data_IF_395865459034
#
_entry.id   IF_395865459034
#
_cell.length_a   1.000
_cell.length_b   1.000
_cell.length_c   1.000
_cell.angle_alpha   90.00
_cell.angle_beta   90.00
_cell.angle_gamma   90.00
#
_symmetry.space_group_name_H-M   'P 1'
#
loop_
_entity.id
_entity.type
_entity.pdbx_description
1 polymer ?
#
# COMPACT_ATOMS: atom_id res chain seq x y z
N UNK A 1 -11.28 29.76 -8.86
CA UNK A 1 -10.20 28.91 -8.81
C UNK A 1 -9.93 28.90 -7.08
N UNK A 2 -10.12 29.84 -5.47
CA UNK A 2 -10.56 30.17 -4.36
C UNK A 2 -11.11 29.33 -3.90
N UNK A 3 -12.67 28.74 -4.29
CA UNK A 3 -14.03 28.38 -4.05
C UNK A 3 -14.52 27.07 -4.28
N UNK A 4 -13.20 26.04 -4.41
CA UNK A 4 -13.46 24.45 -4.19
C UNK A 4 -13.03 24.13 -2.72
N UNK A 5 -12.31 24.65 -1.77
CA UNK A 5 -12.18 24.08 -1.07
C UNK A 5 -12.55 24.25 0.81
N UNK A 6 -13.77 24.63 0.32
CA UNK A 6 -14.81 24.82 1.41
C UNK A 6 -16.22 23.84 1.65
N UNK A 7 -16.75 22.80 0.74
CA UNK A 7 -17.95 22.07 0.70
C UNK A 7 -17.59 20.78 0.21
N UNK A 8 -16.30 20.32 0.23
CA UNK A 8 -16.10 18.57 0.38
C UNK A 8 -16.07 18.34 1.51
N UNK A 9 -17.02 17.88 2.76
CA UNK A 9 -16.44 17.59 3.96
C UNK A 9 -15.34 16.04 3.44
N UNK A 10 -14.07 16.06 4.02
CA UNK A 10 -13.14 14.97 3.54
C UNK A 10 -13.19 13.81 4.03
N UNK A 11 -14.59 13.87 5.32
CA UNK A 11 -15.21 12.56 5.44
C UNK A 11 -16.50 11.90 4.04
N UNK A 12 -17.01 12.81 3.20
CA UNK A 12 -17.86 12.54 2.79
C UNK A 12 -17.00 12.00 1.39
N UNK A 13 -16.15 12.35 0.38
CA UNK A 13 -15.14 11.71 -0.10
C UNK A 13 -14.62 10.44 0.22
N UNK A 14 -13.47 10.04 1.16
CA UNK A 14 -13.27 9.38 1.63
C UNK A 14 -14.09 8.13 2.13
N UNK A 15 -15.03 8.15 2.81
CA UNK A 15 -16.37 7.53 2.46
C UNK A 15 -16.59 6.85 1.51
N UNK A 16 -17.24 7.38 0.53
CA UNK A 16 -17.68 7.03 -1.35
C UNK A 16 -16.10 6.23 -1.72
N UNK A 17 -14.52 6.42 -1.56
CA UNK A 17 -13.70 6.53 -2.14
C UNK A 17 -13.78 4.62 -1.31
N UNK A 18 -13.85 4.89 0.00
CA UNK A 18 -14.26 3.35 1.24
C UNK A 18 -15.44 2.57 0.57
N UNK A 19 -16.64 2.92 0.17
CA UNK A 19 -17.85 2.34 -0.42
C UNK A 19 -17.36 1.81 -1.81
N UNK A 20 -16.78 2.14 -2.86
CA UNK A 20 -16.22 2.52 -4.03
C UNK A 20 -14.99 1.14 -4.26
N UNK A 21 -13.89 1.03 -3.11
CA UNK A 21 -13.02 0.17 -2.93
C UNK A 21 -13.56 -1.01 -2.40
N UNK A 22 -14.39 -0.57 -1.44
CA UNK A 22 -15.12 -2.27 -0.93
C UNK A 22 -15.93 -2.95 -1.50
N UNK A 23 -16.56 -2.18 -2.72
CA UNK A 23 -17.55 -2.88 -3.92
C UNK A 23 -16.83 -3.51 -4.96
N UNK A 24 -15.49 -2.86 -5.59
CA UNK A 24 -14.63 -3.01 -6.06
C UNK A 24 -13.43 -4.12 -5.68
N UNK A 25 -13.30 -4.71 -4.67
CA UNK A 25 -12.32 -5.79 -3.99
C UNK A 25 -13.64 -6.78 -3.52
N UNK A 26 -14.53 -6.69 -3.91
CA UNK A 26 -15.86 -7.52 -2.96
C UNK A 26 -15.83 -8.78 -3.77
N UNK A 27 -15.69 -8.74 -5.49
CA UNK A 27 -15.42 -9.57 -6.51
C UNK A 27 -14.18 -10.61 -6.15
N UNK A 28 -13.16 -9.73 -6.00
CA UNK A 28 -11.53 -10.23 -6.01
C UNK A 28 -11.56 -11.01 -4.67
N UNK A 29 -11.91 -10.66 -3.01
CA UNK A 29 -11.95 -11.17 -1.96
C UNK A 29 -12.81 -12.56 -1.84
N UNK A 30 -14.30 -12.27 -2.79
CA UNK A 30 -14.75 -13.35 -2.82
C UNK A 30 -14.36 -14.92 -4.12
N UNK A 31 -13.70 -14.00 -4.45
CA UNK A 31 -12.62 -15.38 -5.57
C UNK A 31 -11.69 -15.54 -4.67
N UNK A 32 -10.89 -15.25 -4.00
CA UNK A 32 -10.11 -15.06 -2.76
C UNK A 32 -10.40 -16.25 -1.99
N UNK A 33 -11.54 -15.87 -1.67
CA UNK A 33 -12.56 -16.86 -0.63
C UNK A 33 -12.50 -18.23 -0.95
N UNK A 34 -13.02 -18.29 -2.58
CA UNK A 34 -13.81 -19.21 -3.08
C UNK A 34 -12.41 -20.25 -3.18
N UNK A 35 -10.96 -19.70 -3.56
CA UNK A 35 -9.88 -20.42 -4.14
C UNK A 35 -9.05 -21.09 -3.02
N UNK A 36 -8.79 -20.33 -1.77
CA UNK A 36 -7.77 -20.54 -0.30
C UNK A 36 -8.88 -20.36 1.12
N UNK A 37 -9.96 -19.99 0.78
CA UNK A 37 -10.47 -19.66 2.33
C UNK A 37 -11.38 -21.05 3.20
N UNK A 38 -10.98 -22.13 2.37
CA UNK A 38 -11.50 -23.39 3.04
C UNK A 38 -9.88 -23.69 4.15
N UNK A 39 -9.10 -23.55 3.29
CA UNK A 39 -7.69 -23.96 3.24
C UNK A 39 -7.18 -23.17 4.35
N UNK A 40 -6.99 -21.97 4.47
CA UNK A 40 -6.90 -20.65 5.53
C UNK A 40 -7.60 -20.57 6.69
N UNK A 41 -8.52 -20.67 6.81
CA UNK A 41 -9.81 -21.50 8.01
C UNK A 41 -8.99 -22.12 8.45
N UNK A 42 -8.72 -23.57 8.00
CA UNK A 42 -8.07 -24.54 8.00
C UNK A 42 -7.03 -24.46 8.76
N UNK A 43 -5.57 -23.70 8.28
CA UNK A 43 -4.64 -23.64 8.68
C UNK A 43 -4.58 -22.63 10.28
N UNK A 44 -5.64 -21.90 10.49
CA UNK A 44 -5.79 -20.91 11.13
C UNK A 44 -6.50 -21.72 12.72
N UNK A 45 -7.18 -22.65 12.16
CA UNK A 45 -8.10 -23.21 12.80
C UNK A 45 -7.39 -24.51 14.10
N UNK A 46 -6.70 -25.41 12.94
CA UNK A 46 -6.22 -26.48 13.15
C UNK A 46 -4.85 -26.34 13.66
N UNK A 47 -3.80 -25.02 13.66
CA UNK A 47 -2.62 -25.12 13.81
C UNK A 47 -3.19 -24.07 15.24
N UNK A 48 -2.66 -25.26 16.55
CA UNK A 48 -2.14 -24.86 17.65
C UNK A 48 -1.08 -24.31 17.80
N UNK A 49 -0.64 -23.66 16.53
CA UNK A 49 0.75 -22.66 17.03
C UNK A 49 0.93 -21.65 17.22
N UNK A 50 1.22 -21.30 18.80
CA UNK A 50 1.33 -19.66 19.08
C UNK A 50 1.91 -18.69 18.19
N UNK A 51 3.18 -19.63 17.47
CA UNK A 51 3.76 -18.89 16.59
C UNK A 51 2.80 -18.20 15.45
N UNK A 52 1.79 -18.66 15.19
CA UNK A 52 0.99 -17.99 13.70
C UNK A 52 0.49 -16.71 14.31
N UNK A 53 -0.50 -17.15 15.28
CA UNK A 53 -0.86 -15.67 16.30
C UNK A 53 0.08 -15.24 16.82
N UNK A 54 1.60 -15.22 16.59
CA UNK A 54 2.64 -14.45 17.05
C UNK A 54 3.42 -13.33 15.52
N UNK A 55 3.40 -14.43 14.69
CA UNK A 55 3.64 -14.06 13.09
C UNK A 55 2.49 -12.58 12.65
N UNK A 56 1.33 -12.51 12.94
CA UNK A 56 0.10 -12.27 13.34
C UNK A 56 0.48 -10.60 14.05
N UNK A 57 0.36 -10.84 15.05
CA UNK A 57 1.27 -9.98 15.60
C UNK A 57 2.02 -9.15 15.40
N UNK A 58 2.92 -9.84 15.33
CA UNK A 58 4.19 -8.81 14.81
C UNK A 58 4.01 -8.07 12.91
N UNK A 59 3.02 -8.46 12.57
CA UNK A 59 2.83 -8.01 10.99
C UNK A 59 1.95 -7.03 11.27
N UNK A 60 0.53 -6.97 12.06
CA UNK A 60 -0.11 -6.19 12.55
C UNK A 60 0.11 -4.86 13.45
N UNK A 61 1.47 -5.06 14.37
CA UNK A 61 1.87 -3.97 15.10
C UNK A 61 3.00 -3.27 14.40
N UNK A 62 4.02 -4.28 13.87
CA UNK A 62 5.53 -3.42 13.30
C UNK A 62 4.78 -2.71 11.64
N UNK A 63 4.24 -4.26 11.19
CA UNK A 63 3.79 -3.11 9.70
C UNK A 63 2.62 -2.84 9.41
N UNK A 64 1.39 -2.28 10.12
CA UNK A 64 0.71 -1.23 10.68
C UNK A 64 0.91 -0.15 11.38
N UNK A 65 1.27 -0.42 12.88
CA UNK A 65 1.13 0.25 14.08
C UNK A 65 2.25 1.29 13.43
N UNK A 66 3.68 0.33 13.85
CA UNK A 66 4.92 1.52 14.11
C UNK A 66 5.31 2.01 11.65
N UNK A 67 4.56 1.32 11.14
CA UNK A 67 5.03 1.82 9.71
C UNK A 67 3.97 2.93 9.18
N UNK A 68 2.62 3.15 10.31
CA UNK A 68 1.62 4.37 9.88
C UNK A 68 2.28 5.24 10.35
N UNK A 69 2.97 5.47 11.57
CA UNK A 69 3.36 6.35 12.94
C UNK A 69 4.99 7.01 12.25
N UNK A 70 5.57 5.89 11.67
CA UNK A 70 6.32 6.61 10.41
C UNK A 70 6.27 7.45 9.38
N UNK A 71 5.14 6.83 8.69
CA UNK A 71 4.28 7.41 7.40
C UNK A 71 3.83 8.65 7.94
N UNK A 72 3.23 8.98 8.90
CA UNK A 72 2.39 9.85 9.08
C UNK A 72 3.74 11.23 9.94
N UNK A 73 4.67 10.76 10.42
CA UNK A 73 5.70 11.58 10.59
C UNK A 73 6.82 11.95 9.24
N UNK A 74 7.15 11.01 8.58
CA UNK A 74 7.62 11.68 7.39
C UNK A 74 6.30 12.57 6.44
N UNK A 75 5.47 12.43 6.09
CA UNK A 75 4.46 13.01 5.68
C UNK A 75 4.38 14.42 6.24
N UNK A 76 4.10 14.37 7.93
CA UNK A 76 4.77 16.06 8.43
C UNK A 76 6.11 16.43 7.72
N UNK A 77 7.03 15.99 8.37
CA UNK A 77 8.35 16.84 7.72
C UNK A 77 8.73 16.82 6.24
N UNK A 78 8.08 15.73 5.68
CA UNK A 78 8.36 16.16 3.89
C UNK A 78 7.03 16.81 3.45
N UNK A 79 5.93 16.99 3.59
CA UNK A 79 4.60 17.27 3.13
C UNK A 79 4.64 16.09 2.48
N UNK A 80 2.88 16.02 1.91
CA UNK A 80 1.66 14.68 1.00
C UNK A 80 2.69 15.14 -0.28
N UNK A 81 2.79 16.04 -0.90
CA UNK A 81 3.79 15.66 -2.40
C UNK A 81 4.95 14.65 -2.66
N UNK A 82 5.86 14.91 -1.55
CA UNK A 82 7.11 14.45 -1.81
C UNK A 82 6.74 12.81 -0.98
N UNK A 83 6.09 12.88 0.33
CA UNK A 83 5.86 11.26 1.10
C UNK A 83 5.04 10.48 -0.23
N UNK A 84 3.92 11.21 -1.03
CA UNK A 84 3.43 9.96 -1.99
C UNK A 84 4.68 9.49 -3.31
N UNK A 85 5.81 10.35 -3.66
CA UNK A 85 6.36 9.73 -4.30
C UNK A 85 7.08 8.23 -3.43
N UNK A 86 7.24 8.70 -2.07
CA UNK A 86 7.98 7.51 -1.67
C UNK A 86 7.49 6.10 -1.66
N UNK A 87 6.07 5.97 -1.35
CA UNK A 87 5.45 5.05 -1.18
C UNK A 87 5.07 4.29 -2.60
N UNK A 88 5.81 4.89 -4.15
CA UNK A 88 5.88 4.71 -5.18
C UNK A 88 6.99 3.98 -5.14
N UNK A 89 8.20 3.97 -4.28
CA UNK A 89 9.21 3.18 -4.34
C UNK A 89 9.71 2.11 -3.76
N UNK A 90 8.08 1.60 -2.89
CA UNK A 90 8.11 0.31 -2.07
C UNK A 90 8.46 -0.47 -2.90
N UNK A 91 7.40 -0.98 -3.94
CA UNK A 91 7.80 -2.32 -4.32
C UNK A 91 9.14 -1.99 -4.90
N UNK A 92 9.88 -1.40 -5.87
CA UNK A 92 11.33 -1.64 -5.92
C UNK A 92 12.12 -1.80 -4.48
N UNK A 93 12.22 -0.68 -3.24
CA UNK A 93 12.92 -1.52 -2.15
C UNK A 93 12.44 -2.92 -2.28
N UNK A 94 11.34 -3.76 -2.08
CA UNK A 94 11.02 -4.93 -1.63
C UNK A 94 11.36 -5.51 -2.67
N UNK A 95 11.79 -5.38 -4.17
CA UNK A 95 12.68 -6.09 -5.05
C UNK A 95 13.92 -6.11 -4.32
N UNK A 96 14.85 -5.03 -3.95
CA UNK A 96 15.92 -4.57 -3.78
C UNK A 96 16.48 -5.94 -2.41
N UNK A 97 15.19 -5.38 -1.68
CA UNK A 97 15.86 -6.27 -0.46
C UNK A 97 15.59 -7.77 -0.71
N UNK A 98 14.54 -8.14 -1.00
CA UNK A 98 14.74 -9.99 -2.04
C UNK A 98 16.13 -9.94 -2.97
N UNK A 99 16.65 -9.68 -3.21
CA UNK A 99 17.97 -9.73 -4.17
C UNK A 99 18.96 -9.66 -2.70
N UNK A 100 18.93 -9.10 -2.08
CA UNK A 100 19.68 -8.92 -0.89
C UNK A 100 19.58 -10.23 -0.04
N UNK A 101 18.90 -10.72 -0.12
CA UNK A 101 18.39 -12.03 0.87
C UNK A 101 18.48 -13.20 -0.28
N UNK A 102 19.22 -12.89 -1.87
CA UNK A 102 19.64 -14.34 -2.31
C UNK A 102 18.58 -14.78 -2.93
N UNK A 103 17.19 -14.16 -2.83
CA UNK A 103 16.29 -14.45 -3.89
C UNK A 103 15.90 -13.37 -5.12
N UNK A 104 16.25 -13.89 -6.25
CA UNK A 104 16.20 -13.27 -7.51
C UNK A 104 14.92 -12.89 -7.86
N UNK A 105 14.53 -11.84 -8.09
CA UNK A 105 13.13 -11.61 -8.32
C UNK A 105 12.47 -11.93 -9.83
N UNK A 106 11.20 -12.78 -9.56
CA UNK A 106 10.74 -13.45 -11.16
C UNK A 106 11.04 -12.26 -12.19
N UNK A 107 10.77 -12.68 -13.64
CA UNK A 107 11.24 -11.74 -14.79
C UNK A 107 9.39 -10.62 -14.56
N UNK A 108 8.73 -11.39 -14.43
CA UNK A 108 7.57 -10.29 -13.96
C UNK A 108 7.47 -9.35 -12.90
N UNK A 109 8.33 -9.85 -11.99
CA UNK A 109 8.59 -8.51 -10.96
C UNK A 109 9.74 -7.84 -11.35
N UNK A 110 10.61 -7.38 -12.57
CA UNK A 110 11.05 -6.65 -13.22
C UNK A 110 10.19 -5.45 -14.07
N UNK A 111 9.51 -6.25 -14.73
CA UNK A 111 8.23 -5.33 -16.09
C UNK A 111 7.17 -4.66 -14.57
N UNK A 112 6.99 -4.91 -13.43
CA UNK A 112 6.03 -4.40 -12.44
C UNK A 112 6.87 -3.09 -11.82
N UNK A 113 8.56 -3.34 -11.62
CA UNK A 113 9.53 -2.17 -11.41
C UNK A 113 9.89 -1.37 -12.38
N UNK A 114 9.48 -1.52 -13.81
CA UNK A 114 9.54 -0.47 -14.79
C UNK A 114 8.60 0.30 -14.61
N UNK A 115 7.11 -0.44 -14.82
CA UNK A 115 5.90 0.32 -14.62
C UNK A 115 5.89 1.35 -13.16
N UNK A 116 6.41 0.88 -12.59
CA UNK A 116 6.43 1.57 -10.82
C UNK A 116 7.24 3.00 -11.24
N UNK A 117 9.01 2.59 -11.30
CA UNK A 117 9.55 3.77 -12.04
C UNK A 117 8.87 4.73 -13.03
N UNK A 118 8.28 4.26 -13.88
CA UNK A 118 7.92 5.06 -14.80
C UNK A 118 6.82 6.07 -14.65
N UNK A 119 5.85 5.45 -13.76
CA UNK A 119 5.19 6.09 -13.19
C UNK A 119 5.56 6.88 -11.87
N UNK A 120 6.24 7.19 -11.03
CA UNK A 120 7.19 7.97 -10.61
C UNK A 120 7.55 9.26 -11.31
N UNK A 121 8.20 8.18 -12.41
CA UNK A 121 9.02 9.72 -13.50
C UNK A 121 7.76 10.63 -13.99
N UNK A 122 6.94 10.31 -14.33
CA UNK A 122 5.65 10.82 -14.75
C UNK A 122 5.19 11.99 -13.70
N UNK A 123 4.92 11.29 -12.51
CA UNK A 123 4.73 12.37 -11.72
C UNK A 123 5.52 13.11 -10.73
N UNK A 124 6.86 13.00 -10.85
CA UNK A 124 7.74 13.80 -10.20
C UNK A 124 7.83 15.07 -11.04
N UNK A 125 7.39 14.91 -13.23
CA UNK A 125 7.87 16.09 -13.34
C UNK A 125 6.23 17.26 -13.67
N UNK A 126 5.00 16.43 -13.33
CA UNK A 126 3.72 17.02 -12.93
C UNK A 126 3.44 17.31 -11.40
N UNK A 127 4.06 16.96 -10.78
CA UNK A 127 4.26 17.36 -9.15
C UNK A 127 5.16 19.28 -9.09
N UNK A 128 6.14 19.03 -9.56
CA UNK A 128 6.91 20.24 -9.76
C UNK A 128 6.73 21.40 -10.32
N UNK A 129 5.88 21.04 -11.66
CA UNK A 129 4.93 22.47 -12.15
C UNK A 129 3.50 23.42 -11.06
N UNK A 130 3.56 22.56 -9.96
CA UNK A 130 2.56 23.34 -9.26
C UNK A 130 3.40 23.80 -8.13
N UNK A 131 4.49 23.45 -7.81
CA UNK A 131 4.88 24.13 -6.79
C UNK A 131 5.88 25.63 -6.97
N UNK A 132 5.86 25.96 -8.24
CA UNK A 132 6.45 27.22 -8.77
C UNK A 132 5.79 28.32 -9.53
N UNK A 133 4.54 28.12 -9.31
CA UNK A 133 3.35 29.37 -9.98
C UNK A 133 2.45 29.70 -8.77
#
# INVERSE_FOLDING_TARGET
GREVLHTQPVLGTTTVACMIGAGLLFPAGSAEWMMEGPRSLGFLIAADNALVWLHLMYLGFFASGVAFLFWYQGVRALGAPRASVFINLVPVFAMLISIFMGKWPAPYQWSGAAVVLFGVYITSRSGQSKAAS
#
